data_IF_090464731793
#
_entry.id   IF_090464731793
#
_cell.length_a   1.000
_cell.length_b   1.000
_cell.length_c   1.000
_cell.angle_alpha   90.00
_cell.angle_beta   90.00
_cell.angle_gamma   90.00
#
_symmetry.space_group_name_H-M   'P 1'
#
loop_
_entity.id
_entity.type
_entity.pdbx_description
1 polymer ?
#
# COMPACT_ATOMS: atom_id res chain seq x y z
N UNK A 1 43.19 21.40 -10.16
CA UNK A 1 43.01 19.55 -10.99
C UNK A 1 41.63 18.98 -9.91
N UNK A 2 40.86 18.44 -9.99
CA UNK A 2 39.88 17.74 -9.25
C UNK A 2 39.10 16.67 -9.85
N UNK A 3 38.95 15.25 -9.56
CA UNK A 3 38.12 14.69 -10.79
C UNK A 3 37.15 14.69 -9.72
N UNK A 4 36.25 14.59 -10.72
CA UNK A 4 34.60 14.64 -10.32
C UNK A 4 34.16 13.34 -10.52
N UNK A 5 34.28 12.33 -9.77
CA UNK A 5 33.43 11.20 -9.92
C UNK A 5 32.35 10.75 -10.14
N UNK A 6 31.80 11.00 -11.15
CA UNK A 6 30.32 9.91 -11.33
C UNK A 6 29.99 8.72 -11.26
N UNK A 7 30.07 8.76 -9.51
CA UNK A 7 29.94 7.28 -9.23
C UNK A 7 28.01 7.12 -9.41
N UNK A 8 27.51 7.13 -10.52
CA UNK A 8 26.60 6.12 -10.94
C UNK A 8 25.01 5.96 -10.09
N UNK A 9 24.23 6.86 -9.91
CA UNK A 9 22.78 6.75 -10.05
C UNK A 9 22.44 5.28 -10.05
N UNK A 10 22.75 3.98 -9.21
CA UNK A 10 21.99 3.20 -9.38
C UNK A 10 20.56 3.09 -9.56
N UNK A 11 19.51 2.43 -10.17
CA UNK A 11 17.89 2.68 -10.38
C UNK A 11 17.51 2.07 -8.62
N UNK A 12 17.13 1.97 -7.81
CA UNK A 12 16.93 1.56 -6.69
C UNK A 12 16.00 0.38 -7.24
N UNK A 13 16.57 -0.69 -7.97
CA UNK A 13 15.56 -2.13 -7.77
C UNK A 13 14.68 -2.32 -6.53
N UNK A 14 13.93 -1.89 -5.87
CA UNK A 14 13.24 -2.11 -4.68
C UNK A 14 12.91 -3.81 -4.66
N UNK A 15 13.21 -5.02 -3.68
CA UNK A 15 13.07 -6.16 -4.27
C UNK A 15 11.35 -5.96 -4.09
N UNK A 16 11.10 -6.94 -4.96
CA UNK A 16 9.67 -7.38 -5.05
C UNK A 16 9.37 -8.16 -3.49
N UNK A 17 9.87 -8.54 -2.86
CA UNK A 17 9.52 -9.06 -1.94
C UNK A 17 9.23 -7.60 -0.73
N UNK A 18 9.44 -6.26 -1.27
CA UNK A 18 9.16 -5.30 -0.55
C UNK A 18 7.45 -4.92 -1.10
N UNK A 19 7.00 -5.46 -2.42
CA UNK A 19 5.78 -4.73 -2.66
C UNK A 19 4.82 -5.91 -2.04
N UNK A 20 5.01 -7.07 -2.06
CA UNK A 20 3.71 -7.86 -1.31
C UNK A 20 3.79 -7.42 -0.19
N UNK A 21 4.87 -7.30 0.76
CA UNK A 21 4.90 -6.96 1.98
C UNK A 21 4.48 -5.40 2.00
N UNK A 22 4.49 -4.61 1.55
CA UNK A 22 3.53 -3.15 1.47
C UNK A 22 2.14 -3.86 0.45
N UNK A 23 1.90 -4.26 0.56
CA UNK A 23 0.17 -4.98 0.07
C UNK A 23 -0.42 -5.14 1.20
N UNK A 24 0.27 -6.25 1.69
CA UNK A 24 -0.32 -6.53 2.63
C UNK A 24 -0.74 -5.66 4.43
N UNK A 25 0.52 -4.53 4.55
CA UNK A 25 0.60 -4.28 4.94
C UNK A 25 -0.72 -2.70 4.85
N UNK A 26 -0.94 -2.65 3.94
CA UNK A 26 -1.89 -1.65 3.27
C UNK A 26 -3.52 -2.41 3.65
N UNK A 27 -3.64 -3.87 3.58
CA UNK A 27 -4.30 -4.54 3.35
C UNK A 27 -5.15 -4.80 5.38
N UNK A 28 -4.15 -4.70 5.81
CA UNK A 28 -4.11 -5.04 7.44
C UNK A 28 -4.38 -3.36 8.25
N UNK A 29 -4.21 -2.19 7.43
CA UNK A 29 -4.38 -0.98 7.68
C UNK A 29 -6.08 -0.72 7.41
N UNK A 30 -6.31 -0.99 6.26
CA UNK A 30 -7.53 -0.75 5.81
C UNK A 30 -8.43 -1.43 6.61
N UNK A 31 -8.18 -2.71 6.84
CA UNK A 31 -8.82 -3.46 7.85
C UNK A 31 -9.52 -3.04 8.99
N UNK A 32 -8.49 -2.80 9.66
CA UNK A 32 -8.31 -2.01 10.81
C UNK A 32 -8.96 -0.71 11.26
N UNK A 33 -8.79 0.64 9.96
CA UNK A 33 -9.65 1.08 9.68
C UNK A 33 -11.03 0.98 9.52
N UNK A 34 -11.46 0.01 8.60
CA UNK A 34 -13.17 -0.12 8.37
C UNK A 34 -13.63 -0.51 9.79
N UNK A 35 -12.66 -1.74 10.83
CA UNK A 35 -13.62 -1.99 11.60
C UNK A 35 -13.62 -1.35 13.24
N UNK A 36 -12.79 -0.13 13.09
CA UNK A 36 -12.80 0.81 14.24
C UNK A 36 -14.00 2.01 13.43
N UNK A 37 -13.84 2.39 12.47
CA UNK A 37 -15.11 3.71 11.68
C UNK A 37 -16.35 2.95 12.04
N UNK A 38 -16.60 1.75 11.18
CA UNK A 38 -17.73 1.46 11.03
C UNK A 38 -18.51 1.02 12.26
N UNK A 39 -17.77 0.62 13.19
CA UNK A 39 -17.90 0.53 14.76
C UNK A 39 -18.90 1.80 15.25
N UNK A 40 -17.82 2.76 15.31
CA UNK A 40 -17.95 4.08 16.09
C UNK A 40 -19.18 4.61 15.49
N UNK A 41 -19.91 4.45 14.12
CA UNK A 41 -20.90 5.05 13.42
C UNK A 41 -20.93 6.65 12.88
N UNK A 42 -19.58 6.98 13.58
CA UNK A 42 -19.86 8.29 13.01
C UNK A 42 -18.96 9.05 11.28
N UNK A 43 -18.16 7.72 11.06
CA UNK A 43 -17.43 7.97 9.98
C UNK A 43 -18.50 8.32 8.62
N UNK A 44 -17.95 9.14 7.92
CA UNK A 44 -18.96 8.83 6.56
C UNK A 44 -18.83 8.38 5.33
N UNK A 45 -20.37 7.25 5.21
CA UNK A 45 -20.36 6.37 3.97
C UNK A 45 -19.80 6.41 3.19
N UNK A 46 -19.39 7.65 2.01
CA UNK A 46 -18.75 7.68 1.44
C UNK A 46 -16.90 7.31 1.44
N UNK A 47 -16.85 7.74 2.40
CA UNK A 47 -15.46 7.09 3.01
C UNK A 47 -15.24 5.80 3.07
N UNK A 48 -16.27 5.22 4.02
CA UNK A 48 -16.02 3.82 4.41
C UNK A 48 -16.19 3.11 2.61
N UNK A 49 -17.06 3.66 1.78
CA UNK A 49 -17.33 2.77 0.54
C UNK A 49 -15.98 3.02 -0.30
N UNK A 50 -14.98 4.35 -0.54
CA UNK A 50 -14.25 4.17 -1.03
C UNK A 50 -12.86 3.14 -0.65
N UNK A 51 -13.02 3.14 0.61
CA UNK A 51 -11.65 2.17 1.50
C UNK A 51 -12.02 1.07 1.29
N UNK A 52 -13.44 0.17 0.70
CA UNK A 52 -14.14 -1.00 0.32
C UNK A 52 -13.35 -1.28 -0.49
N UNK A 53 -13.69 -0.18 -1.46
CA UNK A 53 -13.12 -0.25 -2.70
C UNK A 53 -11.55 -0.48 -2.68
N UNK A 54 -10.86 0.47 -2.57
CA UNK A 54 -9.60 0.12 -2.82
C UNK A 54 -8.86 -1.22 -1.40
N UNK A 55 -9.72 -1.53 -0.76
CA UNK A 55 -8.95 -2.66 -0.06
C UNK A 55 -9.55 -4.35 -0.89
N UNK A 56 -10.64 -3.92 -1.87
CA UNK A 56 -10.25 -4.90 -2.89
C UNK A 56 -9.86 -4.73 -4.13
N UNK A 57 -9.32 -3.73 -4.40
CA UNK A 57 -8.21 -3.68 -5.56
C UNK A 57 -6.81 -4.31 -4.84
N UNK A 58 -6.52 -3.89 -3.71
CA UNK A 58 -5.30 -4.49 -3.12
C UNK A 58 -5.26 -5.91 -3.44
N UNK A 59 -6.16 -6.70 -2.63
CA UNK A 59 -6.77 -7.84 -2.91
C UNK A 59 -6.45 -8.55 -3.83
N UNK A 60 -7.02 -7.94 -5.10
CA UNK A 60 -6.77 -8.39 -6.44
C UNK A 60 -5.70 -8.69 -6.76
N UNK A 61 -4.84 -7.29 -6.53
CA UNK A 61 -3.34 -6.91 -6.65
C UNK A 61 -2.28 -8.18 -6.55
N UNK A 62 -2.78 -8.59 -4.68
CA UNK A 62 -2.47 -9.84 -3.80
C UNK A 62 -2.46 -11.00 -4.68
N UNK A 63 -4.03 -10.87 -5.21
CA UNK A 63 -4.42 -12.71 -5.70
C UNK A 63 -3.17 -12.66 -7.19
N UNK A 64 -3.45 -11.90 -7.82
CA UNK A 64 -2.99 -11.63 -9.25
C UNK A 64 -1.41 -12.36 -9.07
N UNK A 65 -0.79 -12.07 -8.30
CA UNK A 65 1.01 -12.22 -8.16
C UNK A 65 1.02 -13.76 -7.71
N UNK A 66 0.40 -14.57 -7.02
CA UNK A 66 -0.24 -16.04 -6.73
C UNK A 66 0.04 -16.59 -7.78
#
# INVERSE_FOLDING_TARGET
MNPFWPFMTLPATQPPLSRQSRLQDLNARMTSFLSEKQASGTSCPQVLDNIKTARSEVQREMASRT
#
